data_IF_034957606622
#
_entry.id   IF_034957606622
#
_cell.length_a   1.000
_cell.length_b   1.000
_cell.length_c   1.000
_cell.angle_alpha   90.00
_cell.angle_beta   90.00
_cell.angle_gamma   90.00
#
_symmetry.space_group_name_H-M   'P 1'
#
loop_
_entity.id
_entity.type
_entity.pdbx_description
1 polymer ?
#
# COMPACT_ATOMS: atom_id res chain seq x y z
N UNK A 1 -32.13 42.98 -18.93
CA UNK A 1 -31.02 41.49 -19.23
C UNK A 1 -30.02 41.41 -18.76
N UNK A 2 -29.39 41.15 -17.85
CA UNK A 2 -28.17 40.49 -17.41
C UNK A 2 -28.00 39.85 -16.06
N UNK A 3 -27.54 39.07 -15.47
CA UNK A 3 -27.41 38.52 -14.65
C UNK A 3 -27.46 37.12 -14.41
N UNK A 4 -26.18 36.53 -15.37
CA UNK A 4 -25.67 35.12 -15.95
C UNK A 4 -24.84 34.80 -15.45
N UNK A 5 -23.39 35.66 -15.80
CA UNK A 5 -22.30 35.41 -15.95
C UNK A 5 -21.27 34.99 -14.49
N UNK A 6 -21.87 34.98 -13.46
CA UNK A 6 -21.33 34.89 -11.70
C UNK A 6 -21.10 33.38 -11.04
N UNK A 7 -22.43 33.00 -11.57
CA UNK A 7 -22.72 31.47 -10.77
C UNK A 7 -21.56 30.66 -11.88
N UNK A 8 -21.80 30.77 -12.89
CA UNK A 8 -20.96 29.29 -13.70
C UNK A 8 -19.66 29.44 -13.36
N UNK A 9 -18.67 30.41 -12.65
CA UNK A 9 -17.48 30.54 -12.56
C UNK A 9 -17.04 30.21 -11.25
N UNK A 10 -18.24 30.73 -9.78
CA UNK A 10 -18.24 29.98 -8.56
C UNK A 10 -18.04 27.70 -8.52
N UNK A 11 -19.10 27.61 -10.06
CA UNK A 11 -19.26 26.12 -10.10
C UNK A 11 -17.88 25.50 -10.50
N UNK A 12 -17.28 26.07 -11.41
CA UNK A 12 -16.07 25.67 -11.90
C UNK A 12 -14.36 25.46 -11.02
N UNK A 13 -14.84 25.93 -10.58
CA UNK A 13 -13.77 26.88 -9.10
C UNK A 13 -14.27 25.59 -7.96
N UNK A 14 -15.11 25.48 -7.63
CA UNK A 14 -15.60 24.22 -6.79
C UNK A 14 -15.14 23.33 -7.03
N UNK A 15 -15.83 23.19 -8.55
CA UNK A 15 -15.40 21.32 -9.24
C UNK A 15 -14.56 21.47 -9.05
N UNK A 16 -13.08 22.53 -9.64
CA UNK A 16 -11.59 22.21 -9.72
C UNK A 16 -11.18 21.68 -8.18
N UNK A 17 -11.46 22.64 -7.31
CA UNK A 17 -10.90 22.23 -6.15
C UNK A 17 -11.12 21.12 -5.75
N UNK A 18 -12.27 20.41 -5.75
CA UNK A 18 -12.67 19.12 -5.28
C UNK A 18 -11.95 17.65 -6.16
N UNK A 19 -12.01 18.58 -7.36
CA UNK A 19 -11.23 17.22 -8.26
C UNK A 19 -9.95 17.35 -8.06
N UNK A 20 -9.24 18.15 -7.73
CA UNK A 20 -7.67 18.53 -7.27
C UNK A 20 -7.65 17.71 -5.75
N UNK A 21 -8.65 17.58 -4.65
CA UNK A 21 -8.34 17.51 -3.58
C UNK A 21 -8.63 16.08 -3.98
N UNK A 22 -9.50 15.18 -4.62
CA UNK A 22 -9.63 13.71 -4.99
C UNK A 22 -8.50 13.04 -5.35
N UNK A 23 -7.74 14.43 -6.27
CA UNK A 23 -6.78 13.65 -7.55
C UNK A 23 -5.32 13.50 -5.88
N UNK A 24 -5.02 14.73 -5.43
CA UNK A 24 -3.84 14.37 -4.21
C UNK A 24 -4.40 13.27 -3.07
N UNK A 25 -5.71 13.04 -2.73
CA UNK A 25 -5.68 12.23 -1.54
C UNK A 25 -5.46 10.31 -2.63
N UNK A 26 -6.12 10.35 -3.31
CA UNK A 26 -5.79 9.17 -4.02
C UNK A 26 -4.13 8.88 -4.71
N UNK A 27 -3.70 9.93 -4.77
CA UNK A 27 -2.39 9.89 -4.83
C UNK A 27 -1.56 9.53 -3.68
N UNK A 28 -1.76 9.96 -2.05
CA UNK A 28 -1.06 9.54 -1.30
C UNK A 28 -1.97 7.99 -0.74
N UNK A 29 -2.94 7.92 -1.33
CA UNK A 29 -3.59 6.37 -0.98
C UNK A 29 -2.91 5.66 -2.08
N UNK A 30 -2.37 5.72 -3.26
CA UNK A 30 -1.05 5.05 -4.23
C UNK A 30 0.17 5.20 -3.03
N UNK A 31 0.86 6.50 -2.98
CA UNK A 31 2.05 6.66 -2.10
C UNK A 31 1.95 6.13 -1.30
N UNK A 32 0.94 5.27 -0.08
CA UNK A 32 1.09 4.57 1.11
C UNK A 32 1.45 3.50 0.85
N UNK A 33 0.45 2.84 -0.37
CA UNK A 33 0.62 1.69 -0.38
C UNK A 33 2.12 1.16 -1.10
N UNK A 34 2.42 1.95 -2.36
CA UNK A 34 3.69 1.94 -2.75
C UNK A 34 5.11 1.92 -1.94
N UNK A 35 4.93 2.93 -0.83
CA UNK A 35 5.91 3.11 0.41
C UNK A 35 5.96 1.83 0.90
N UNK A 36 4.38 1.18 1.14
CA UNK A 36 4.65 -0.19 2.55
C UNK A 36 5.04 -1.14 1.03
N UNK A 37 4.21 -2.02 -0.05
CA UNK A 37 5.11 -2.61 -0.45
C UNK A 37 6.76 -2.55 -1.36
N UNK A 38 6.90 -1.63 -1.33
CA UNK A 38 8.58 -1.40 -1.75
C UNK A 38 9.02 -1.33 -0.30
N UNK A 39 8.63 -1.01 0.44
CA UNK A 39 9.55 -1.97 2.09
C UNK A 39 9.62 -3.21 2.26
N UNK A 40 8.38 -3.87 1.95
CA UNK A 40 8.28 -5.53 1.86
C UNK A 40 9.44 -6.00 0.60
N UNK A 41 8.94 -5.53 -0.73
CA UNK A 41 9.86 -6.41 -1.70
C UNK A 41 11.63 -6.30 -1.56
N UNK A 42 11.55 -4.88 -1.06
CA UNK A 42 13.36 -4.76 -0.61
C UNK A 42 13.84 -5.12 0.24
N UNK A 43 12.78 -5.77 1.20
CA UNK A 43 13.40 -6.34 2.44
C UNK A 43 15.16 -7.51 2.44
N UNK A 44 15.79 -7.02 3.01
CA UNK A 44 16.67 -7.88 3.22
C UNK A 44 17.59 -7.92 4.19
N UNK A 45 18.83 -8.68 4.65
CA UNK A 45 19.67 -9.03 6.16
C UNK A 45 19.85 -7.98 6.71
N UNK A 46 20.62 -6.80 6.05
CA UNK A 46 21.01 -5.42 6.63
C UNK A 46 19.49 -4.80 7.07
N UNK A 47 18.62 -4.51 6.39
CA UNK A 47 17.62 -3.98 6.71
C UNK A 47 15.96 -4.35 7.41
N UNK A 48 16.54 -5.63 7.82
CA UNK A 48 15.37 -6.70 8.09
C UNK A 48 14.38 -6.37 9.08
N UNK A 49 14.95 -5.91 10.27
CA UNK A 49 14.54 -5.34 11.64
C UNK A 49 13.89 -4.01 11.27
N UNK A 50 14.34 -2.87 10.42
CA UNK A 50 13.87 -1.72 10.17
C UNK A 50 12.67 -1.95 9.66
N UNK A 51 12.30 -2.92 8.31
CA UNK A 51 11.58 -3.06 7.01
C UNK A 51 10.77 -3.55 7.95
N UNK A 52 10.40 -4.49 9.07
CA UNK A 52 9.70 -5.01 9.35
C UNK A 52 9.40 -4.00 10.55
N UNK A 53 9.74 -3.05 11.51
CA UNK A 53 9.34 -1.80 11.83
C UNK A 53 8.25 -0.73 11.12
N UNK A 54 9.15 -0.53 10.12
CA UNK A 54 8.03 0.64 8.95
C UNK A 54 6.96 -0.49 8.45
N UNK A 55 6.85 -1.86 8.29
CA UNK A 55 5.88 -2.41 7.85
C UNK A 55 4.47 -2.20 8.85
N UNK A 56 4.65 -2.70 9.90
CA UNK A 56 4.61 -2.38 11.21
C UNK A 56 3.60 -1.19 11.60
N UNK A 57 4.51 -0.01 11.53
CA UNK A 57 3.96 1.32 11.66
C UNK A 57 3.08 2.21 10.68
N UNK A 58 3.06 1.30 9.75
CA UNK A 58 2.57 1.65 8.62
C UNK A 58 1.28 0.94 8.29
N UNK A 59 0.56 -0.31 9.05
CA UNK A 59 -0.29 -0.83 9.22
C UNK A 59 -1.06 -0.80 10.49
N UNK A 60 -2.38 -0.63 10.12
CA UNK A 60 -3.19 -1.08 11.36
C UNK A 60 -4.55 -1.73 11.99
N UNK A 61 -4.97 -2.05 12.74
CA UNK A 61 -6.61 -2.84 12.21
C UNK A 61 -5.84 -4.65 13.04
N UNK A 62 -6.56 -5.39 13.00
CA UNK A 62 -6.68 -6.49 12.84
C UNK A 62 -5.18 -7.24 11.94
N UNK A 63 -4.90 -6.06 10.69
CA UNK A 63 -3.49 -7.18 10.20
C UNK A 63 -2.64 -6.58 10.71
N UNK A 64 -2.51 -5.14 12.02
CA UNK A 64 -1.25 -5.29 12.38
C UNK A 64 -0.96 -6.70 13.30
N UNK A 65 -2.54 -6.78 13.76
CA UNK A 65 -2.07 -7.99 14.92
C UNK A 65 -1.02 -9.63 14.02
N UNK A 66 -1.50 -9.09 13.03
CA UNK A 66 -1.00 -10.86 12.36
C UNK A 66 0.01 -10.57 11.38
N UNK A 67 0.26 -9.45 11.12
CA UNK A 67 1.09 -8.68 10.00
C UNK A 67 2.89 -9.62 10.63
N UNK A 68 3.38 -10.13 11.65
CA UNK A 68 4.38 -11.09 11.75
C UNK A 68 4.64 -11.81 10.91
N UNK A 69 2.76 -13.11 11.39
CA UNK A 69 2.33 -14.11 11.10
C UNK A 69 2.58 -14.53 9.26
N UNK A 70 1.86 -13.37 8.72
CA UNK A 70 1.75 -13.30 7.71
C UNK A 70 3.37 -13.03 6.66
N UNK A 71 3.92 -12.05 7.29
CA UNK A 71 5.43 -11.90 6.67
C UNK A 71 6.38 -12.62 7.05
N UNK A 72 6.48 -14.17 8.22
CA UNK A 72 7.29 -14.68 9.05
C UNK A 72 8.21 -15.42 7.76
N UNK A 73 7.45 -16.06 6.65
CA UNK A 73 8.19 -16.57 5.20
C UNK A 73 9.19 -15.73 4.61
N UNK A 74 9.02 -14.30 4.44
CA UNK A 74 9.63 -13.66 4.01
C UNK A 74 10.47 -12.68 5.07
N UNK A 75 10.15 -12.62 6.40
CA UNK A 75 11.14 -12.69 7.08
C UNK A 75 12.74 -13.61 7.64
N UNK A 76 12.08 -14.65 7.32
CA UNK A 76 12.65 -15.56 7.39
C UNK A 76 13.47 -15.87 6.40
N UNK A 77 13.39 -15.52 5.14
CA UNK A 77 13.96 -15.49 3.65
C UNK A 77 14.95 -14.43 4.09
N UNK A 78 14.41 -13.57 4.16
CA UNK A 78 15.59 -11.96 4.50
C UNK A 78 16.71 -12.41 5.58
N UNK A 79 16.38 -13.14 6.53
CA UNK A 79 17.46 -13.54 7.56
C UNK A 79 18.32 -14.25 6.84
N UNK A 80 17.78 -15.61 6.54
CA UNK A 80 18.77 -16.95 6.28
C UNK A 80 19.90 -16.61 5.29
N UNK A 81 19.15 -16.02 4.07
CA UNK A 81 20.21 -15.60 3.29
C UNK A 81 21.36 -14.30 3.29
N UNK A 82 22.58 -14.08 2.87
CA UNK A 82 23.55 -13.15 2.74
C UNK A 82 22.59 -12.49 1.33
N UNK A 83 21.33 -12.29 0.75
CA UNK A 83 21.05 -11.92 -0.45
C UNK A 83 20.41 -10.16 -0.08
N UNK A 84 21.15 -10.16 -1.05
CA UNK A 84 20.94 -9.00 -1.85
C UNK A 84 18.96 -8.67 -2.42
N UNK A 85 18.24 -7.55 -2.00
CA UNK A 85 17.01 -7.91 -2.65
C UNK A 85 16.75 -6.55 -3.58
N UNK A 86 16.04 -6.97 -4.66
CA UNK A 86 15.98 -5.45 -5.68
C UNK A 86 14.96 -5.98 -5.99
N UNK A 87 13.86 -4.78 -6.04
CA UNK A 87 12.68 -4.98 -6.05
C UNK A 87 11.99 -3.70 -6.82
N UNK A 88 11.04 -3.87 -7.90
CA UNK A 88 10.58 -3.00 -8.19
C UNK A 88 9.41 -3.12 -8.39
N UNK A 89 8.42 -1.94 -8.25
CA UNK A 89 7.06 -1.66 -8.64
C UNK A 89 6.47 -1.52 -10.22
N UNK A 90 5.92 -2.49 -10.61
CA UNK A 90 6.03 -2.69 -12.09
C UNK A 90 4.53 -1.95 -12.32
N UNK A 91 3.31 -1.89 -11.79
CA UNK A 91 2.25 -1.30 -11.56
C UNK A 91 1.39 -0.99 -10.04
N UNK A 92 0.47 -0.03 -10.38
CA UNK A 92 0.06 0.74 -8.74
C UNK A 92 -1.36 0.84 -9.44
N UNK A 93 -2.19 0.88 -9.20
CA UNK A 93 -3.38 1.46 -9.52
C UNK A 93 -4.68 1.42 -8.24
N UNK A 94 -5.73 2.34 -8.02
CA UNK A 94 -6.87 1.84 -6.93
C UNK A 94 -7.94 1.36 -7.48
N UNK A 95 -8.27 0.18 -7.02
CA UNK A 95 -9.14 -0.71 -7.33
C UNK A 95 -10.22 -0.35 -6.96
N UNK A 96 -11.32 0.14 -7.87
CA UNK A 96 -12.61 0.89 -7.33
C UNK A 96 -13.91 0.00 -7.43
N UNK A 97 -13.42 -1.27 -8.30
CA UNK A 97 -14.72 -2.24 -8.49
C UNK A 97 -14.04 -3.72 -7.59
N UNK A 98 -12.87 -3.82 -6.79
CA UNK A 98 -12.41 -4.90 -6.32
C UNK A 98 -13.37 -5.28 -4.95
N UNK A 99 -13.28 -6.79 -5.03
CA UNK A 99 -13.58 -7.48 -3.73
C UNK A 99 -13.15 -7.18 -2.48
N UNK A 100 -14.02 -7.15 -1.53
CA UNK A 100 -13.22 -6.65 0.09
C UNK A 100 -12.29 -7.35 0.55
N UNK A 101 -11.22 -7.45 0.74
CA UNK A 101 -10.29 -8.19 1.93
C UNK A 101 -11.20 -8.54 3.31
N UNK A 102 -10.91 -10.17 3.15
CA UNK A 102 -11.42 -10.61 4.92
C UNK A 102 -10.73 -9.57 5.73
N UNK A 103 -12.02 -9.76 6.62
CA UNK A 103 -11.60 -8.83 7.68
C UNK A 103 -11.13 -7.68 8.15
N UNK A 104 -11.05 -7.00 7.03
CA UNK A 104 -11.09 -5.45 6.45
C UNK A 104 -11.37 -4.31 7.58
N UNK A 105 -10.81 -4.10 8.39
CA UNK A 105 -11.31 -2.48 8.91
C UNK A 105 -11.75 -3.64 11.11
N UNK A 106 -11.44 -4.47 10.94
CA UNK A 106 -11.43 -4.97 12.27
C UNK A 106 -10.83 -4.67 12.95
N UNK A 107 -11.08 -3.90 14.24
CA UNK A 107 -10.43 -3.65 15.66
C UNK A 107 -10.08 -1.96 15.07
N UNK A 108 -10.59 -1.86 14.61
CA UNK A 108 -10.25 0.20 13.77
C UNK A 108 -11.33 1.04 14.47
N UNK A 109 -11.05 2.54 14.96
CA UNK A 109 -12.19 3.11 14.91
C UNK A 109 -12.93 3.04 13.93
N UNK A 110 -14.21 4.26 14.06
CA UNK A 110 -14.24 4.98 12.73
C UNK A 110 -13.74 5.13 11.99
N UNK A 111 -13.23 4.34 10.64
CA UNK A 111 -12.52 4.43 9.75
C UNK A 111 -13.53 5.73 8.59
N UNK A 112 -12.97 6.82 8.03
CA UNK A 112 -13.70 8.06 7.26
C UNK A 112 -14.28 6.95 6.15
N UNK A 113 -12.52 6.29 5.33
CA UNK A 113 -13.15 5.29 3.83
C UNK A 113 -11.72 4.79 4.25
N UNK A 114 -12.16 3.27 2.67
CA UNK A 114 -11.17 2.62 2.63
C UNK A 114 -10.59 2.67 1.33
N UNK A 115 -9.83 2.66 1.15
CA UNK A 115 -9.42 2.63 -0.46
C UNK A 115 -8.67 1.71 -1.22
N UNK A 116 -9.10 0.92 -1.61
CA UNK A 116 -8.39 -0.67 -1.91
C UNK A 116 -7.12 -0.21 -3.25
N UNK A 117 -5.62 -1.05 -3.00
CA UNK A 117 -4.63 -0.66 -4.46
C UNK A 117 -4.38 -1.80 -4.60
N UNK A 118 -4.27 -2.40 -5.89
CA UNK A 118 -3.68 -3.53 -6.81
C UNK A 118 -2.20 -2.98 -7.14
N UNK A 119 -0.85 -3.74 -6.50
CA UNK A 119 -0.14 -3.65 -7.04
C UNK A 119 0.25 -4.53 -7.44
N UNK A 120 1.09 -4.69 -8.73
CA UNK A 120 2.17 -5.68 -9.39
C UNK A 120 3.46 -5.57 -9.05
N UNK A 121 4.37 -6.02 -8.47
CA UNK A 121 5.83 -5.97 -8.60
C UNK A 121 6.59 -7.20 -9.13
N UNK A 122 8.01 -6.83 -8.91
CA UNK A 122 8.83 -8.10 -9.12
C UNK A 122 10.01 -7.70 -7.97
N UNK A 123 10.37 -8.99 -7.79
CA UNK A 123 11.83 -8.41 -7.20
C UNK A 123 12.63 -10.35 -7.30
N UNK A 124 14.02 -9.52 -7.18
CA UNK A 124 14.98 -10.49 -7.22
C UNK A 124 16.16 -10.68 -5.92
N UNK A 125 15.77 -11.92 -5.32
CA UNK A 125 16.57 -12.06 -4.57
C UNK A 125 18.18 -13.07 -5.14
N UNK A 126 19.45 -12.44 -4.50
CA UNK A 126 20.55 -13.40 -5.00
C UNK A 126 21.51 -13.84 -3.69
N UNK A 127 21.76 -15.11 -3.28
CA UNK A 127 22.25 -15.62 -2.49
C UNK A 127 23.68 -15.42 -3.24
N UNK A 128 24.67 -15.04 -2.25
CA UNK A 128 25.95 -15.64 -3.15
C UNK A 128 26.58 -16.61 -3.52
N UNK A 129 26.10 -17.99 -3.65
CA UNK A 129 25.92 -19.35 -3.55
C UNK A 129 25.26 -20.00 -4.66
N UNK A 130 24.12 -19.21 -4.85
CA UNK A 130 22.90 -19.31 -5.77
C UNK A 130 22.17 -18.74 -6.64
N UNK A 131 21.57 -19.40 -7.53
CA UNK A 131 21.01 -18.62 -8.93
C UNK A 131 20.33 -17.88 -8.26
N UNK A 132 20.48 -15.84 -9.18
CA UNK A 132 19.23 -15.34 -8.86
C UNK A 132 17.68 -15.77 -8.89
N UNK A 133 16.80 -15.52 -7.55
CA UNK A 133 15.31 -16.12 -8.11
C UNK A 133 14.63 -14.91 -7.96
N UNK A 134 13.58 -14.82 -9.23
CA UNK A 134 12.79 -14.01 -9.41
C UNK A 134 11.41 -14.23 -8.37
N UNK A 135 11.14 -12.73 -8.03
CA UNK A 135 9.47 -13.16 -7.11
C UNK A 135 8.63 -11.94 -8.00
N UNK A 136 7.29 -12.82 -8.14
CA UNK A 136 6.60 -12.05 -8.89
C UNK A 136 5.25 -11.59 -6.85
N UNK A 137 4.81 -10.49 -6.86
CA UNK A 137 3.37 -10.23 -6.19
C UNK A 137 2.97 -9.66 -6.67
N UNK A 138 1.66 -10.30 -6.51
CA UNK A 138 0.30 -9.69 -6.50
C UNK A 138 -0.20 -9.58 -5.61
N UNK A 139 -0.45 -8.18 -5.60
CA UNK A 139 -0.90 -7.66 -4.00
C UNK A 139 -2.04 -6.85 -4.09
N UNK A 140 -3.28 -6.71 -3.07
CA UNK A 140 -4.46 -6.31 -2.79
C UNK A 140 -4.11 -5.20 -1.20
N UNK A 141 -4.12 -4.02 -1.42
CA UNK A 141 -4.17 -3.81 -0.02
C UNK A 141 -5.37 -2.70 -0.04
N UNK A 142 -5.79 -2.76 1.44
CA UNK A 142 -6.79 -1.83 1.47
C UNK A 142 -6.07 -0.78 2.41
N UNK A 143 -6.12 0.34 2.19
CA UNK A 143 -5.71 1.67 2.75
C UNK A 143 -6.51 2.41 2.87
N UNK A 144 -7.09 2.28 4.92
CA UNK A 144 -7.88 3.07 5.42
C UNK A 144 -7.25 4.29 5.95
N UNK A 145 -8.23 5.63 6.18
CA UNK A 145 -7.80 6.88 7.09
C UNK A 145 -8.02 6.43 8.41
N UNK A 146 -7.14 6.32 8.98
CA UNK A 146 -7.47 6.58 10.64
C UNK A 146 -6.11 7.27 11.08
N UNK A 147 -7.42 8.41 11.86
CA UNK A 147 -7.26 9.48 12.51
C UNK A 147 -6.75 10.60 11.09
N UNK A 148 -5.55 10.94 10.84
CA UNK A 148 -5.06 11.49 10.18
C UNK A 148 -4.33 10.87 9.19
N UNK A 149 -4.03 9.83 9.56
CA UNK A 149 -3.24 8.64 8.51
C UNK A 149 -3.72 8.15 7.55
N UNK A 150 -2.95 7.62 6.38
CA UNK A 150 -3.43 6.50 5.54
C UNK A 150 -2.65 5.27 6.07
N UNK A 151 -3.19 4.42 6.31
CA UNK A 151 -2.43 3.46 7.08
C UNK A 151 -2.76 1.93 6.31
N UNK A 152 -2.03 0.79 5.98
CA UNK A 152 -2.53 -0.39 5.50
C UNK A 152 -3.16 -1.35 6.78
N UNK A 153 -4.71 -1.46 6.31
CA UNK A 153 -5.45 -2.38 7.34
C UNK A 153 -5.83 -3.65 6.71
N UNK A 154 -5.43 -4.04 5.20
CA UNK A 154 -6.00 -5.33 4.73
C UNK A 154 -4.95 -5.37 3.78
N UNK A 155 -4.65 -7.02 3.38
CA UNK A 155 -3.46 -7.21 2.68
C UNK A 155 -3.76 -8.53 2.48
N UNK A 156 -4.02 -9.05 1.08
CA UNK A 156 -4.22 -9.92 0.21
C UNK A 156 -2.93 -10.20 -1.07
N UNK A 157 -2.39 -11.57 -1.10
CA UNK A 157 -1.76 -11.95 -1.64
C UNK A 157 -2.62 -12.58 -3.30
N UNK A 158 -2.66 -12.42 -4.27
CA UNK A 158 -3.32 -12.64 -5.30
C UNK A 158 -2.21 -14.08 -5.67
N UNK A 159 -3.09 -14.87 -6.32
CA UNK A 159 -2.34 -15.85 -7.13
C UNK A 159 -2.75 -16.24 -8.14
#
# INVERSE_FOLDING_TARGET
MTVVALVLSVFVVAGHRSQAARDRYDSRVLDTAVTWVNTLINMKKSNVDSSVQMLQDGTAGQLSDHLGEMLAGVVKLARTVDADAAGEIDAVAIDRVGARIPDEDIGLPSVERVDRVMVVATSVTRDADAAPKVNQWHLRLAVSKVGDQLLVTGLELLR
#
